data_IF_746892501127
#
_entry.id   IF_746892501127
#
_cell.length_a   1.000
_cell.length_b   1.000
_cell.length_c   1.000
_cell.angle_alpha   90.00
_cell.angle_beta   90.00
_cell.angle_gamma   90.00
#
_symmetry.space_group_name_H-M   'P 1'
#
loop_
_entity.id
_entity.type
_entity.pdbx_description
1 polymer ?
#
# COMPACT_ATOMS: atom_id res chain seq x y z
N UNK A 1 6.85 2.13 18.16
CA UNK A 1 7.46 1.95 17.14
C UNK A 1 8.73 2.12 16.86
N UNK A 2 9.58 1.29 16.21
CA UNK A 2 11.19 2.26 15.60
C UNK A 2 10.87 3.13 14.20
N UNK A 3 11.37 4.09 14.30
CA UNK A 3 11.68 4.99 13.07
C UNK A 3 11.63 4.14 11.78
N UNK A 4 10.81 4.54 10.98
CA UNK A 4 11.04 3.76 9.21
C UNK A 4 12.37 3.38 9.01
N UNK A 5 12.31 2.34 8.42
CA UNK A 5 13.90 2.20 7.91
C UNK A 5 14.00 2.59 6.38
N UNK A 6 14.43 3.58 5.72
CA UNK A 6 14.32 4.38 4.46
C UNK A 6 15.03 3.58 3.51
N UNK A 7 16.18 2.94 3.78
CA UNK A 7 16.73 1.91 3.10
C UNK A 7 15.92 0.51 2.63
N UNK A 8 14.90 0.26 2.79
CA UNK A 8 13.96 -0.81 3.08
C UNK A 8 12.31 -0.40 2.33
N UNK A 9 12.48 1.30 2.09
CA UNK A 9 11.34 2.01 1.04
C UNK A 9 10.13 2.23 2.49
N UNK A 10 10.78 2.14 3.87
CA UNK A 10 9.17 2.04 4.85
C UNK A 10 8.60 3.89 5.10
N UNK A 11 7.47 3.67 5.58
CA UNK A 11 6.91 4.90 5.37
C UNK A 11 5.79 4.64 6.72
N UNK A 12 5.74 5.76 7.53
CA UNK A 12 4.64 5.65 8.43
C UNK A 12 3.58 6.61 8.43
N UNK A 13 2.55 6.40 8.07
CA UNK A 13 1.13 6.90 8.10
C UNK A 13 0.07 6.64 8.61
N UNK A 14 -0.85 8.03 8.75
CA UNK A 14 -2.04 7.68 9.93
C UNK A 14 -3.37 7.11 9.02
N UNK A 15 -3.51 6.07 9.36
CA UNK A 15 -4.19 4.74 8.76
C UNK A 15 -5.51 4.35 10.07
N UNK A 16 -6.59 4.23 9.96
CA UNK A 16 -7.51 3.91 10.57
C UNK A 16 -7.90 4.78 11.91
N UNK A 17 -7.21 5.88 12.43
CA UNK A 17 -6.52 6.57 13.49
C UNK A 17 -5.69 6.14 14.57
N UNK A 18 -4.65 5.07 13.70
CA UNK A 18 -3.16 5.08 14.22
C UNK A 18 -1.91 5.34 13.07
N UNK A 19 -0.96 5.39 13.51
CA UNK A 19 0.53 5.55 12.94
C UNK A 19 0.49 3.78 12.31
N UNK A 20 0.51 3.42 11.60
CA UNK A 20 1.39 2.61 10.73
C UNK A 20 2.09 2.13 9.78
N UNK A 21 2.68 0.91 9.40
CA UNK A 21 3.89 1.58 8.66
C UNK A 21 3.39 0.42 7.55
N UNK A 22 4.02 1.26 6.22
CA UNK A 22 4.01 0.59 4.96
C UNK A 22 4.97 0.54 4.29
N UNK A 23 5.29 -0.50 3.70
CA UNK A 23 6.59 -0.81 2.87
C UNK A 23 6.17 -1.53 1.50
N UNK A 24 6.31 -1.37 0.23
CA UNK A 24 6.64 -1.69 -1.31
C UNK A 24 7.50 -2.72 -1.26
N UNK A 25 7.77 -4.07 -0.52
CA UNK A 25 8.33 -4.97 -0.90
C UNK A 25 8.21 -5.46 -2.61
N UNK A 26 9.01 -6.20 -2.88
CA UNK A 26 8.65 -7.30 -3.98
C UNK A 26 7.67 -8.07 -4.08
N UNK A 27 7.05 -8.61 -2.47
CA UNK A 27 6.02 -9.75 -2.00
C UNK A 27 4.96 -8.88 -2.35
N UNK A 28 5.04 -7.84 -1.69
CA UNK A 28 3.47 -6.90 -1.42
C UNK A 28 3.36 -6.42 -2.72
N UNK A 29 4.47 -6.02 -4.14
CA UNK A 29 3.99 -5.78 -5.26
C UNK A 29 3.27 -7.11 -5.71
N UNK A 30 4.31 -7.98 -5.53
CA UNK A 30 3.43 -9.45 -6.57
C UNK A 30 1.87 -9.19 -6.14
N UNK A 31 2.07 -9.21 -4.88
CA UNK A 31 0.47 -9.23 -4.13
C UNK A 31 -0.45 -8.29 -5.33
N UNK A 32 -0.31 -6.67 -5.18
CA UNK A 32 -0.82 -5.97 -5.77
C UNK A 32 -1.58 -6.35 -7.32
N UNK A 33 -0.33 -6.59 -8.19
CA UNK A 33 -0.01 -7.68 -9.52
C UNK A 33 -1.90 -8.62 -9.97
N UNK A 34 -1.40 -9.32 -8.91
CA UNK A 34 -2.40 -10.34 -9.28
C UNK A 34 -3.69 -10.12 -8.27
N UNK A 35 -3.78 -9.37 -7.29
CA UNK A 35 -5.04 -8.79 -7.04
C UNK A 35 -5.54 -7.61 -8.50
N UNK A 36 -4.72 -7.45 -9.01
CA UNK A 36 -5.59 -6.17 -9.82
C UNK A 36 -5.61 -6.72 -11.86
N UNK A 37 -5.12 -7.81 -11.19
CA UNK A 37 -4.69 -8.99 -12.58
C UNK A 37 -4.07 -8.30 -13.89
N UNK A 38 -2.79 -7.60 -13.19
CA UNK A 38 -1.67 -7.45 -13.84
C UNK A 38 -0.86 -7.96 -14.72
N UNK A 39 -0.18 -8.26 -15.95
CA UNK A 39 0.81 -8.93 -16.39
C UNK A 39 1.70 -8.29 -16.20
N UNK A 40 2.36 -6.91 -16.08
CA UNK A 40 3.43 -6.33 -16.00
C UNK A 40 3.19 -4.95 -15.00
N UNK A 41 4.07 -4.35 -14.37
CA UNK A 41 4.29 -3.24 -13.28
C UNK A 41 4.01 -1.91 -14.34
N UNK A 42 4.36 -2.15 -15.84
CA UNK A 42 3.59 -0.44 -16.70
C UNK A 42 2.38 -0.67 -16.74
N UNK A 43 1.78 -1.09 -16.41
CA UNK A 43 0.26 -1.06 -16.36
C UNK A 43 -0.62 -0.84 -14.98
N UNK A 44 0.37 -0.70 -13.74
CA UNK A 44 0.01 0.14 -12.59
C UNK A 44 -0.76 1.72 -13.21
N UNK A 45 -0.27 2.32 -13.46
CA UNK A 45 -0.45 3.77 -14.20
C UNK A 45 -1.85 3.91 -13.93
N UNK A 46 -2.01 3.38 -15.27
CA UNK A 46 -3.51 3.82 -15.77
C UNK A 46 -4.17 2.94 -15.11
N UNK A 47 -3.90 1.40 -14.00
CA UNK A 47 -4.80 0.94 -13.29
C UNK A 47 -5.57 1.67 -11.89
N UNK A 48 -4.47 2.20 -11.44
CA UNK A 48 -3.97 3.21 -10.36
C UNK A 48 -5.44 3.98 -10.52
N UNK A 49 -5.41 4.71 -11.68
CA UNK A 49 -6.55 5.91 -12.11
C UNK A 49 -8.27 5.35 -12.29
N UNK A 50 -8.16 3.97 -11.95
CA UNK A 50 -9.82 3.48 -12.43
C UNK A 50 -9.66 1.87 -10.99
N UNK A 51 -9.19 2.54 -10.12
CA UNK A 51 -9.56 1.43 -8.58
C UNK A 51 -10.84 1.22 -8.25
N UNK A 52 -11.28 0.12 -7.94
CA UNK A 52 -12.44 0.19 -6.98
C UNK A 52 -12.28 -0.16 -5.60
N UNK A 53 -13.30 0.27 -4.63
CA UNK A 53 -12.74 0.13 -3.39
C UNK A 53 -12.46 -0.80 -3.22
N UNK A 54 -12.31 -2.08 -3.44
CA UNK A 54 -12.29 -3.48 -3.41
C UNK A 54 -10.74 -3.26 -3.66
N UNK A 55 -10.05 -3.07 -4.94
CA UNK A 55 -8.61 -3.04 -5.54
C UNK A 55 -8.39 -1.95 -4.40
N UNK A 56 -8.63 -1.02 -4.29
CA UNK A 56 -7.86 -0.11 -3.19
C UNK A 56 -7.56 -0.88 -1.62
N UNK A 57 -8.40 -1.36 -1.50
CA UNK A 57 -8.41 -2.31 -0.04
C UNK A 57 -7.69 -3.35 0.09
N UNK A 58 -7.35 -4.16 -1.27
CA UNK A 58 -6.16 -5.10 -1.70
C UNK A 58 -4.80 -4.49 -1.59
N UNK A 59 -4.93 -3.06 -2.41
CA UNK A 59 -3.07 -2.87 -2.42
C UNK A 59 -2.74 -2.22 -1.04
N UNK A 60 -4.02 -1.88 -0.27
CA UNK A 60 -3.36 -1.12 0.96
C UNK A 60 -3.11 -2.42 1.72
N UNK A 61 -3.62 -3.60 2.06
CA UNK A 61 -3.59 -4.49 2.76
C UNK A 61 -2.22 -5.25 2.03
N UNK A 62 -1.52 -5.37 1.04
CA UNK A 62 -0.11 -5.54 0.17
C UNK A 62 0.99 -4.81 1.52
N UNK A 63 0.77 -3.54 1.29
CA UNK A 63 1.25 -2.36 1.81
C UNK A 63 1.61 -2.82 3.57
N UNK A 64 0.36 -2.60 4.35
CA UNK A 64 0.17 -3.18 5.39
C UNK A 64 1.38 -4.17 5.54
N UNK A 65 0.76 -4.97 5.09
CA UNK A 65 2.17 -6.89 5.38
C UNK A 65 3.22 -6.85 4.70
N UNK A 66 3.76 -5.87 3.82
CA UNK A 66 5.13 -5.62 3.61
C UNK A 66 5.75 -4.54 4.35
N UNK A 67 5.03 -3.90 5.28
CA UNK A 67 5.37 -2.75 6.50
C UNK A 67 5.21 -3.66 8.07
N UNK A 68 4.74 -5.09 8.01
CA UNK A 68 4.84 -6.12 9.12
C UNK A 68 3.20 -5.48 10.18
N UNK A 69 2.14 -4.94 9.20
CA UNK A 69 1.63 -4.42 10.32
C UNK A 69 0.32 -5.22 9.52
N UNK A 70 -0.98 -5.77 10.26
CA UNK A 70 -1.98 -6.99 9.92
C UNK A 70 -2.83 -6.34 8.63
N UNK A 71 -3.26 -6.64 7.66
CA UNK A 71 -3.89 -6.03 6.05
C UNK A 71 -5.09 -6.32 6.46
N UNK A 72 -5.85 -6.58 7.64
CA UNK A 72 -7.40 -6.29 7.80
C UNK A 72 -7.53 -4.99 8.31
N UNK A 73 -6.62 -3.72 8.62
CA UNK A 73 -6.27 -2.69 9.09
C UNK A 73 -7.30 -1.91 7.62
N UNK A 74 -6.47 -2.47 6.65
CA UNK A 74 -6.94 -1.59 5.14
C UNK A 74 -8.34 -1.73 5.23
N UNK A 75 -9.32 -2.42 5.43
CA UNK A 75 -10.91 -2.81 5.63
C UNK A 75 -11.52 -1.42 6.32
N UNK A 76 -10.70 -0.50 7.68
CA UNK A 76 -10.98 0.23 8.18
C UNK A 76 -10.78 1.51 7.76
N UNK A 77 -9.49 1.79 6.68
CA UNK A 77 -9.50 3.37 6.25
C UNK A 77 -10.40 3.70 5.12
N UNK A 78 -10.87 4.89 5.16
CA UNK A 78 -11.48 6.14 4.43
C UNK A 78 -10.98 5.78 3.29
N UNK A 79 -11.42 6.14 2.03
CA UNK A 79 -11.17 6.39 0.85
C UNK A 79 -9.42 7.44 0.68
N UNK A 80 -9.74 8.88 1.52
CA UNK A 80 -8.46 9.78 1.40
C UNK A 80 -7.45 9.35 2.22
N UNK A 81 -7.58 8.34 3.65
CA UNK A 81 -6.65 8.07 4.33
C UNK A 81 -5.65 6.93 3.07
N UNK A 82 -6.54 5.97 2.22
CA UNK A 82 -6.24 5.01 1.65
C UNK A 82 -5.42 5.81 0.36
N UNK A 83 -5.80 6.27 -0.23
CA UNK A 83 -4.85 7.48 -1.54
C UNK A 83 -4.15 7.45 -1.08
N UNK A 84 -3.59 8.93 0.16
CA UNK A 84 -2.61 9.64 0.84
C UNK A 84 -1.60 8.30 1.52
N UNK A 85 -1.98 7.34 1.67
CA UNK A 85 -1.18 5.81 2.35
C UNK A 85 -0.61 5.36 1.05
N UNK A 86 -1.15 5.07 -0.18
CA UNK A 86 -0.57 4.50 -1.50
C UNK A 86 0.44 5.63 -1.86
N UNK A 87 0.26 6.41 -1.99
CA UNK A 87 1.21 7.89 -2.20
C UNK A 87 2.31 8.11 -1.79
N UNK A 88 2.36 8.09 -0.64
CA UNK A 88 3.07 8.25 0.70
C UNK A 88 4.36 6.24 0.23
N UNK A 89 3.46 5.91 0.24
CA UNK A 89 4.63 4.71 -0.10
C UNK A 89 5.14 4.48 -1.89
N UNK A 90 4.69 4.59 -2.41
CA UNK A 90 5.17 4.97 -3.71
C UNK A 90 6.27 5.71 -3.78
N UNK A 91 6.10 6.92 -3.40
CA UNK A 91 6.89 8.18 -3.15
C UNK A 91 8.26 7.56 -1.68
N UNK A 92 8.17 6.86 -1.02
CA UNK A 92 9.50 6.05 -0.29
C UNK A 92 10.23 5.07 -1.47
N UNK A 93 9.68 4.62 -2.21
CA UNK A 93 10.73 4.00 -3.01
C UNK A 93 11.16 4.20 -4.29
N UNK A 94 11.07 5.93 -4.61
CA UNK A 94 11.32 6.57 -5.44
C UNK A 94 12.55 7.19 -4.93
#
# INVERSE_FOLDING_TARGET
MLPPNPARGEVVVALAGAPRRLCLTLGALARIEAALGLSDWSQLPDRIATLSAKDLTAVLAALLDGGGEPPDVAARATVPEAASALAAALAACA
#
